data_IF_743757470874
#
_entry.id   IF_743757470874
#
_cell.length_a   1.000
_cell.length_b   1.000
_cell.length_c   1.000
_cell.angle_alpha   90.00
_cell.angle_beta   90.00
_cell.angle_gamma   90.00
#
_symmetry.space_group_name_H-M   'P 1'
#
loop_
_entity.id
_entity.type
_entity.pdbx_description
1 polymer ?
#
# COMPACT_ATOMS: atom_id res chain seq x y z
N UNK A 1 24.56 45.91 3.54
CA UNK A 1 23.66 45.18 2.51
C UNK A 1 23.78 43.37 3.30
N UNK A 2 22.80 43.11 3.38
CA UNK A 2 22.78 41.63 4.06
C UNK A 2 22.76 40.61 2.50
N UNK A 3 23.82 39.64 2.94
CA UNK A 3 23.92 38.86 2.12
C UNK A 3 22.48 37.83 2.24
N UNK A 4 21.27 37.89 1.71
CA UNK A 4 20.47 37.47 2.13
C UNK A 4 20.66 35.79 1.80
N UNK A 5 20.65 35.35 2.25
CA UNK A 5 20.69 33.48 2.13
C UNK A 5 19.55 33.01 1.31
N UNK A 6 19.53 32.84 0.16
CA UNK A 6 18.61 32.23 -0.91
C UNK A 6 18.30 30.64 0.13
N UNK A 7 17.63 30.52 1.03
CA UNK A 7 17.03 29.36 1.11
C UNK A 7 15.69 28.85 0.71
N UNK A 8 15.81 27.90 0.21
CA UNK A 8 14.67 27.35 -0.61
C UNK A 8 13.75 26.44 1.02
N UNK A 9 12.48 26.65 0.15
CA UNK A 9 11.80 26.03 1.31
C UNK A 9 10.47 25.06 0.70
N UNK A 10 9.80 24.11 1.15
CA UNK A 10 8.33 23.32 0.76
C UNK A 10 7.77 23.44 2.23
N UNK A 11 6.54 23.99 1.90
CA UNK A 11 5.85 24.57 3.02
C UNK A 11 6.78 25.01 4.09
N UNK A 12 7.31 24.69 5.71
CA UNK A 12 7.88 25.67 6.51
C UNK A 12 9.57 24.86 6.22
N UNK A 13 9.78 23.81 5.56
CA UNK A 13 10.84 23.12 6.00
C UNK A 13 12.32 23.72 4.53
N UNK A 14 13.47 24.34 5.03
CA UNK A 14 13.98 24.37 3.82
C UNK A 14 14.53 23.40 4.01
N UNK A 15 15.31 23.34 2.25
CA UNK A 15 15.77 22.22 1.63
C UNK A 15 16.99 22.41 0.50
N UNK A 16 17.87 21.86 0.52
CA UNK A 16 19.13 21.87 -0.33
C UNK A 16 19.05 21.90 -2.12
N UNK A 17 18.20 20.39 -2.15
CA UNK A 17 17.91 19.75 -3.19
C UNK A 17 17.48 20.87 -4.46
N UNK A 18 17.04 20.78 -5.78
CA UNK A 18 16.01 21.32 -6.75
C UNK A 18 14.54 20.48 -6.71
N UNK A 19 13.63 21.03 -7.12
CA UNK A 19 12.06 20.04 -7.09
C UNK A 19 12.17 19.48 -8.08
N UNK A 20 12.98 18.16 -8.09
CA UNK A 20 13.38 17.10 -8.87
C UNK A 20 12.95 15.75 -8.85
N UNK A 21 13.66 15.48 -7.55
CA UNK A 21 13.13 14.08 -7.31
C UNK A 21 11.73 13.81 -6.12
N UNK A 22 10.85 13.99 -7.65
CA UNK A 22 9.36 13.24 -7.32
C UNK A 22 9.42 11.88 -6.37
N UNK A 23 9.16 11.39 -6.04
CA UNK A 23 9.09 9.63 -5.81
C UNK A 23 7.74 9.55 -5.71
N UNK A 24 7.47 8.59 -6.91
CA UNK A 24 6.15 7.72 -7.52
C UNK A 24 5.95 6.85 -6.51
N UNK A 25 5.02 6.56 -6.15
CA UNK A 25 4.32 5.24 -5.50
C UNK A 25 3.69 4.82 -5.90
N UNK A 26 3.95 3.18 -6.64
CA UNK A 26 2.71 2.83 -7.50
C UNK A 26 2.46 1.58 -6.72
N UNK A 27 1.03 1.34 -6.27
CA UNK A 27 -0.10 0.90 -5.65
C UNK A 27 -0.31 -0.05 -6.85
N UNK A 28 0.13 -0.85 -7.48
CA UNK A 28 -0.49 -2.02 -9.18
C UNK A 28 -1.14 -3.04 -8.24
N UNK A 29 -1.88 -3.73 -8.37
CA UNK A 29 -2.22 -5.50 -9.19
C UNK A 29 -1.54 -5.70 -9.46
N UNK A 30 -0.93 -5.62 -10.67
CA UNK A 30 0.31 -5.97 -11.32
C UNK A 30 1.53 -6.54 -10.03
N UNK A 31 2.19 -5.73 -9.45
CA UNK A 31 3.15 -5.53 -9.05
C UNK A 31 2.54 -6.96 -7.33
N UNK A 32 1.59 -7.09 -7.59
CA UNK A 32 1.09 -8.26 -6.05
C UNK A 32 1.21 -9.74 -6.80
N UNK A 33 1.49 -10.28 -7.79
CA UNK A 33 1.87 -11.21 -8.23
C UNK A 33 3.27 -11.63 -7.90
N UNK A 34 3.17 -12.81 -6.89
CA UNK A 34 4.44 -13.57 -6.50
C UNK A 34 5.19 -14.27 -7.56
N UNK A 35 6.52 -13.67 -7.11
CA UNK A 35 7.49 -14.80 -7.74
C UNK A 35 7.29 -16.37 -7.47
N UNK A 36 8.11 -17.14 -8.24
CA UNK A 36 7.87 -18.97 -7.10
C UNK A 36 8.82 -18.55 -6.78
N UNK A 37 10.07 -18.16 -6.16
CA UNK A 37 10.57 -18.20 -5.13
C UNK A 37 10.81 -17.28 -4.16
N UNK A 38 9.73 -16.17 -4.40
CA UNK A 38 10.04 -15.11 -3.31
C UNK A 38 8.57 -15.37 -2.06
N UNK A 39 9.71 -15.46 -0.67
CA UNK A 39 9.02 -15.54 0.29
C UNK A 39 8.32 -14.23 0.77
N UNK A 40 7.74 -13.74 1.85
CA UNK A 40 6.57 -12.44 2.13
C UNK A 40 7.20 -11.40 2.50
N UNK A 41 9.29 -11.46 2.89
CA UNK A 41 9.82 -10.34 3.06
C UNK A 41 9.96 -9.69 1.44
N UNK A 42 10.68 -11.01 0.32
CA UNK A 42 11.09 -10.66 -0.59
C UNK A 42 9.71 -10.37 -1.37
N UNK A 43 8.74 -10.72 -1.69
CA UNK A 43 7.30 -10.11 -2.45
C UNK A 43 7.42 -8.48 -1.41
N UNK A 44 7.25 -8.22 -0.18
CA UNK A 44 7.34 -6.86 0.12
C UNK A 44 8.73 -6.09 -0.26
N UNK A 45 9.11 -6.38 -0.18
CA UNK A 45 11.15 -5.49 -0.53
C UNK A 45 10.63 -5.18 -1.75
N UNK A 46 10.18 -6.25 -3.12
CA UNK A 46 10.08 -5.89 -4.29
C UNK A 46 8.83 -4.76 -4.77
N UNK A 47 7.69 -5.12 -4.04
CA UNK A 47 6.18 -4.22 -3.70
C UNK A 47 6.33 -2.92 -3.61
N UNK A 48 7.19 -2.60 -2.52
CA UNK A 48 7.30 -1.69 -2.13
C UNK A 48 8.58 -0.91 -2.62
N UNK A 49 9.36 -1.22 -3.12
CA UNK A 49 10.76 -0.60 -3.61
C UNK A 49 11.83 -0.10 -2.34
N UNK A 50 11.70 -1.89 -1.15
CA UNK A 50 12.65 -1.11 -0.09
C UNK A 50 13.49 -2.27 0.12
N UNK A 51 14.39 -1.81 0.87
CA UNK A 51 15.43 -2.70 1.00
C UNK A 51 14.86 -3.42 2.60
N UNK A 52 15.43 -4.21 3.24
CA UNK A 52 14.59 -5.06 4.07
C UNK A 52 14.98 -4.38 5.75
N UNK A 53 15.50 -3.92 5.89
CA UNK A 53 15.56 -2.70 7.37
C UNK A 53 14.27 -1.80 7.08
N UNK A 54 14.47 -1.15 5.99
CA UNK A 54 13.11 -0.42 5.95
C UNK A 54 11.37 -0.78 5.69
N UNK A 55 11.28 -2.32 5.26
CA UNK A 55 10.63 -3.04 5.74
C UNK A 55 10.24 -3.80 6.87
N UNK A 56 11.34 -3.84 7.87
CA UNK A 56 10.82 -3.89 9.10
C UNK A 56 10.80 -3.32 9.72
N UNK A 57 11.34 -2.00 9.52
CA UNK A 57 10.69 -0.49 10.83
C UNK A 57 9.17 -0.34 9.96
N UNK A 58 9.02 -0.40 8.96
CA UNK A 58 7.84 -0.25 8.52
C UNK A 58 6.50 -1.30 9.35
N UNK A 59 7.00 -2.22 9.38
CA UNK A 59 6.28 -3.54 9.97
C UNK A 59 6.29 -3.13 11.38
N UNK A 60 7.18 -2.79 12.33
CA UNK A 60 7.12 -2.38 13.83
C UNK A 60 5.60 -1.03 13.98
N UNK A 61 5.61 -0.60 12.91
CA UNK A 61 4.39 0.78 12.80
C UNK A 61 3.09 0.01 12.85
N UNK A 62 2.79 -1.30 12.51
CA UNK A 62 1.82 -1.95 12.78
C UNK A 62 0.63 -1.89 11.09
N UNK A 63 -0.23 -2.69 10.83
CA UNK A 63 -1.02 -2.44 10.00
C UNK A 63 -1.46 -1.16 9.37
N UNK A 64 -1.31 -0.46 9.86
CA UNK A 64 -1.46 1.13 9.40
C UNK A 64 -3.07 1.52 9.73
N UNK A 65 -3.59 2.74 9.43
CA UNK A 65 -4.85 3.03 9.41
C UNK A 65 -6.20 2.26 8.64
N UNK A 66 -5.60 1.81 7.51
CA UNK A 66 -6.62 0.90 6.65
C UNK A 66 -6.80 -0.32 7.52
N UNK A 67 -6.06 -1.04 7.67
CA UNK A 67 -5.76 -2.97 8.66
C UNK A 67 -5.43 -2.38 10.19
N UNK A 68 -6.15 -1.90 10.51
CA UNK A 68 -5.51 -1.21 12.26
C UNK A 68 -4.81 -3.07 12.71
N UNK A 69 -3.69 -3.12 13.55
CA UNK A 69 -3.39 -4.39 13.79
C UNK A 69 -2.14 -4.85 13.71
N UNK A 70 -1.66 -5.81 14.33
CA UNK A 70 0.15 -6.23 14.71
C UNK A 70 0.77 -7.32 13.30
N UNK A 71 2.23 -6.51 13.26
CA UNK A 71 2.80 -7.71 12.27
C UNK A 71 3.99 -8.07 13.04
N UNK A 72 4.66 -9.46 12.33
CA UNK A 72 5.56 -9.65 12.84
C UNK A 72 6.30 -10.48 11.71
N UNK A 73 7.66 -10.91 11.46
CA UNK A 73 7.91 -11.51 10.45
C UNK A 73 8.39 -13.76 11.36
N UNK A 74 8.52 -13.98 10.90
CA UNK A 74 8.44 -15.26 11.30
C UNK A 74 9.38 -16.32 10.53
N UNK A 75 9.80 -17.25 10.97
CA UNK A 75 10.67 -18.33 10.02
C UNK A 75 9.45 -19.18 9.83
N UNK A 76 9.12 -19.77 8.42
CA UNK A 76 8.29 -20.55 8.33
C UNK A 76 8.66 -21.81 8.94
N UNK A 77 7.39 -23.11 9.48
CA UNK A 77 8.07 -24.57 9.65
C UNK A 77 7.12 -25.60 9.04
N UNK A 78 7.46 -26.38 8.83
CA UNK A 78 7.02 -27.63 8.17
C UNK A 78 6.58 -28.43 9.09
N UNK A 79 4.93 -29.05 9.16
CA UNK A 79 4.89 -29.34 10.44
C UNK A 79 4.49 -31.08 9.72
N UNK A 80 5.32 -32.04 9.95
CA UNK A 80 5.17 -32.86 9.82
C UNK A 80 5.35 -34.19 10.94
N UNK A 81 4.42 -35.31 10.99
CA UNK A 81 4.26 -36.31 11.89
C UNK A 81 5.34 -37.37 11.32
N UNK A 82 6.03 -38.24 12.52
CA UNK A 82 6.68 -39.35 12.58
C UNK A 82 6.22 -40.64 12.53
N UNK A 83 6.98 -42.02 12.75
CA UNK A 83 6.41 -43.16 12.98
C UNK A 83 5.83 -43.50 13.66
N UNK A 84 5.75 -42.55 14.67
CA UNK A 84 5.10 -42.90 16.17
C UNK A 84 3.41 -41.70 16.55
N UNK A 85 3.36 -41.01 15.12
CA UNK A 85 2.70 -39.63 15.23
C UNK A 85 2.83 -38.81 15.90
N UNK A 86 3.89 -38.46 16.03
CA UNK A 86 5.07 -37.23 16.87
C UNK A 86 5.12 -35.90 15.91
N UNK A 87 4.93 -34.79 16.81
CA UNK A 87 4.80 -33.70 15.90
C UNK A 87 6.03 -33.17 16.30
N UNK A 88 6.83 -32.82 14.62
CA UNK A 88 7.79 -32.41 14.07
C UNK A 88 7.75 -31.35 13.42
N UNK A 89 8.82 -30.20 13.98
CA UNK A 89 9.10 -28.68 13.05
C UNK A 89 10.04 -28.90 12.35
N UNK A 90 9.91 -29.00 11.11
CA UNK A 90 10.83 -28.59 10.28
C UNK A 90 11.32 -26.82 10.05
N UNK A 91 12.09 -26.13 10.06
CA UNK A 91 12.20 -25.06 9.80
C UNK A 91 12.44 -25.23 8.08
N UNK A 92 11.80 -24.36 7.33
CA UNK A 92 11.21 -24.00 5.89
C UNK A 92 12.75 -23.36 5.44
N UNK A 93 13.49 -23.70 4.43
CA UNK A 93 14.48 -22.71 3.99
C UNK A 93 14.49 -22.31 2.59
N UNK A 94 14.94 -21.41 1.89
CA UNK A 94 15.07 -21.17 0.41
C UNK A 94 16.17 -21.97 -0.33
N UNK A 95 16.08 -21.84 -1.50
CA UNK A 95 16.96 -22.52 -2.45
C UNK A 95 18.22 -22.40 -2.53
N UNK A 96 18.74 -21.48 -1.98
CA UNK A 96 20.12 -20.50 -1.43
C UNK A 96 20.75 -21.08 0.00
N UNK A 97 19.70 -21.63 0.86
CA UNK A 97 19.48 -22.18 2.19
C UNK A 97 19.04 -20.78 3.57
N UNK A 98 18.64 -19.55 2.70
CA UNK A 98 18.26 -18.55 3.43
C UNK A 98 16.73 -18.75 4.16
N UNK A 99 16.63 -18.38 5.50
CA UNK A 99 15.25 -18.70 6.21
C UNK A 99 14.56 -18.42 4.72
N UNK A 100 13.32 -18.99 4.83
CA UNK A 100 11.76 -18.47 4.33
C UNK A 100 10.81 -17.86 5.46
N UNK A 101 10.63 -16.44 4.88
CA UNK A 101 9.92 -15.44 6.10
C UNK A 101 8.43 -15.69 5.87
N UNK A 102 7.62 -15.71 6.82
CA UNK A 102 6.49 -15.24 6.60
C UNK A 102 6.27 -13.96 7.45
N UNK A 103 4.99 -13.35 7.08
CA UNK A 103 4.33 -12.27 7.22
C UNK A 103 3.39 -13.01 8.46
N UNK A 104 3.25 -12.39 9.40
CA UNK A 104 2.18 -12.65 10.37
C UNK A 104 0.96 -10.90 10.97
N UNK A 105 0.14 -11.08 10.47
CA UNK A 105 -0.77 -10.08 10.92
C UNK A 105 -1.77 -10.63 11.81
N UNK A 106 -1.69 -9.64 13.23
CA UNK A 106 -3.16 -10.16 13.55
C UNK A 106 -3.82 -8.71 14.05
N UNK A 107 -5.22 -8.60 14.26
CA UNK A 107 -6.05 -7.38 13.92
C UNK A 107 -5.97 -7.18 15.11
N UNK A 108 -6.00 -5.64 15.23
CA UNK A 108 -6.67 -4.95 16.32
C UNK A 108 -7.36 -5.70 17.38
N UNK A 109 -7.03 -5.51 18.63
CA UNK A 109 -7.71 -6.44 19.37
C UNK A 109 -8.03 -8.02 19.19
N UNK A 110 -7.74 -8.40 18.13
CA UNK A 110 -7.46 -9.46 18.06
C UNK A 110 -6.69 -10.76 18.99
N UNK A 111 -7.09 -11.98 18.62
CA UNK A 111 -6.18 -13.30 19.71
C UNK A 111 -5.18 -13.75 18.87
N UNK A 112 -5.27 -14.33 17.76
CA UNK A 112 -4.79 -14.86 16.34
C UNK A 112 -3.97 -14.41 15.89
N UNK A 113 -2.96 -14.80 15.28
CA UNK A 113 -2.04 -14.30 13.99
C UNK A 113 -2.38 -15.16 12.74
N UNK A 114 -2.70 -14.51 11.57
CA UNK A 114 -2.52 -14.91 10.52
C UNK A 114 -1.78 -14.60 9.12
N UNK A 115 -1.41 -15.77 8.95
CA UNK A 115 -0.65 -15.72 7.56
C UNK A 115 -0.98 -14.61 6.69
N UNK A 116 -0.27 -13.92 6.14
CA UNK A 116 -0.46 -13.28 4.73
C UNK A 116 -1.35 -13.46 3.73
N UNK A 117 -1.13 -15.03 3.16
CA UNK A 117 -1.46 -15.86 2.48
C UNK A 117 -2.82 -16.34 2.66
N UNK A 118 -3.37 -16.23 4.51
CA UNK A 118 -4.82 -16.32 4.76
C UNK A 118 -5.93 -15.46 5.16
N UNK A 119 -5.40 -13.79 4.94
CA UNK A 119 -6.11 -13.03 4.28
C UNK A 119 -6.84 -13.44 3.72
N UNK A 120 -8.49 -12.69 3.98
CA UNK A 120 -9.72 -12.35 2.93
C UNK A 120 -9.05 -11.17 1.97
N UNK A 121 -9.60 -11.35 0.60
CA UNK A 121 -8.96 -10.52 -0.49
C UNK A 121 -8.78 -9.06 -0.68
N UNK A 122 -10.02 -8.76 0.23
CA UNK A 122 -9.71 -7.37 0.95
C UNK A 122 -9.10 -6.83 2.14
N UNK A 123 -8.73 -7.86 2.77
CA UNK A 123 -7.57 -7.48 3.94
C UNK A 123 -6.28 -7.64 3.59
N UNK A 124 -5.91 -8.52 2.45
CA UNK A 124 -4.49 -8.36 1.75
C UNK A 124 -4.69 -7.11 1.05
N UNK A 125 -5.42 -6.63 0.90
CA UNK A 125 -5.47 -5.41 -0.11
C UNK A 125 -5.38 -4.18 0.91
N UNK A 126 -6.14 -4.09 1.53
CA UNK A 126 -5.81 -3.24 2.32
C UNK A 126 -4.24 -3.33 3.20
N UNK A 127 -3.95 -4.29 3.69
CA UNK A 127 -2.79 -4.72 4.41
C UNK A 127 -1.65 -4.08 3.39
N UNK A 128 -1.76 -4.78 2.40
CA UNK A 128 -0.48 -3.85 1.17
C UNK A 128 -0.62 -2.70 0.68
N UNK A 129 -1.89 -1.76 1.13
CA UNK A 129 -2.40 -0.33 0.47
C UNK A 129 -1.68 0.25 1.79
N UNK A 130 -2.04 -0.23 2.90
CA UNK A 130 -1.54 0.46 4.18
C UNK A 130 -0.25 0.70 4.33
N UNK A 131 0.88 -0.16 3.58
CA UNK A 131 2.10 -0.51 3.87
C UNK A 131 2.65 0.52 3.07
N UNK A 132 2.33 0.60 1.95
CA UNK A 132 2.60 1.65 0.85
C UNK A 132 2.18 2.99 0.94
N UNK A 133 0.71 3.19 1.75
CA UNK A 133 0.53 4.61 2.41
C UNK A 133 1.65 5.08 3.48
N UNK A 134 2.00 4.12 4.12
CA UNK A 134 2.99 4.52 5.20
C UNK A 134 4.20 4.28 4.80
N UNK A 135 4.56 4.52 3.94
CA UNK A 135 6.27 4.38 2.80
C UNK A 135 5.63 5.88 2.49
N UNK A 136 4.76 6.15 2.04
CA UNK A 136 4.55 7.59 1.52
C UNK A 136 4.60 8.27 2.29
N UNK A 137 4.05 7.71 3.49
CA UNK A 137 4.01 9.07 4.48
C UNK A 137 5.64 9.53 4.91
N UNK A 138 6.35 7.99 5.21
CA UNK A 138 7.72 8.33 5.50
C UNK A 138 8.40 8.87 4.63
N UNK A 139 8.31 8.87 3.53
CA UNK A 139 8.92 9.41 1.91
C UNK A 139 8.84 10.89 2.10
N UNK A 140 7.20 11.18 2.10
CA UNK A 140 6.85 12.75 1.90
C UNK A 140 7.61 13.51 2.82
N UNK A 141 8.07 12.92 4.29
CA UNK A 141 8.96 13.79 5.00
C UNK A 141 10.14 14.75 4.17
N UNK A 142 10.44 14.18 3.38
CA UNK A 142 12.08 14.20 3.05
C UNK A 142 12.15 14.52 0.87
N UNK A 143 10.91 14.02 0.85
CA UNK A 143 10.50 13.87 -0.56
C UNK A 143 9.55 14.81 -1.45
N UNK A 144 8.91 15.45 -2.25
CA UNK A 144 7.74 15.42 -3.10
C UNK A 144 7.67 13.99 -3.23
N UNK A 145 6.22 13.23 -2.97
CA UNK A 145 5.64 12.23 -3.33
C UNK A 145 4.21 12.34 -4.02
N UNK A 146 4.18 11.46 -4.93
CA UNK A 146 3.11 11.10 -5.47
C UNK A 146 2.68 9.55 -5.19
N UNK A 147 1.79 9.52 -4.72
CA UNK A 147 1.10 8.37 -4.34
C UNK A 147 0.04 7.51 -5.14
N UNK A 148 0.20 6.62 -6.27
CA UNK A 148 -0.96 6.18 -7.12
C UNK A 148 -1.36 4.77 -6.76
N UNK A 149 -3.17 4.61 -7.44
CA UNK A 149 -3.28 3.25 -6.45
C UNK A 149 -4.14 2.71 -8.53
N UNK A 150 -3.85 1.66 -8.40
CA UNK A 150 -4.05 1.03 -9.71
C UNK A 150 -4.55 -0.66 -9.68
N UNK A 151 -6.09 -0.51 -9.70
CA UNK A 151 -6.35 -2.11 -9.84
C UNK A 151 -6.73 -2.67 -8.08
N UNK A 152 -5.54 -2.84 -7.38
CA UNK A 152 -5.62 -3.25 -6.04
C UNK A 152 -6.96 -3.04 -5.84
N UNK A 153 -7.35 -1.75 -5.78
CA UNK A 153 -8.59 -1.29 -4.55
C UNK A 153 -9.63 -1.96 -5.02
N UNK A 154 -9.82 -2.80 -6.55
CA UNK A 154 -10.89 -3.13 -7.01
C UNK A 154 -11.99 -4.15 -6.19
N UNK A 155 -10.92 -4.87 -5.22
CA UNK A 155 -11.86 -5.90 -4.17
C UNK A 155 -12.51 -4.76 -2.69
N UNK A 156 -12.65 -3.42 -2.92
CA UNK A 156 -12.67 -2.74 -1.74
C UNK A 156 -14.41 -2.50 -1.63
N UNK A 157 -14.84 -3.18 -0.85
CA UNK A 157 -16.03 -2.44 -0.42
C UNK A 157 -16.46 -1.04 -0.28
N UNK A 158 -17.61 -0.71 -0.26
CA UNK A 158 -17.96 1.00 -0.74
C UNK A 158 -17.21 1.49 1.10
N UNK A 159 -17.55 1.01 2.22
CA UNK A 159 -17.09 1.17 3.36
C UNK A 159 -15.00 1.73 3.56
N UNK A 160 -14.65 0.23 3.07
CA UNK A 160 -13.39 0.63 2.73
C UNK A 160 -12.88 1.19 2.16
N UNK A 161 -13.35 1.20 0.75
CA UNK A 161 -12.91 2.64 -0.46
C UNK A 161 -13.61 4.16 0.56
N UNK A 162 -14.46 4.05 1.27
CA UNK A 162 -14.55 5.66 1.70
C UNK A 162 -13.49 5.42 2.85
N UNK A 163 -12.90 4.44 3.68
CA UNK A 163 -11.89 4.69 4.34
C UNK A 163 -10.54 4.61 3.64
N UNK A 164 -10.37 4.36 2.36
CA UNK A 164 -9.05 4.71 2.27
C UNK A 164 -8.94 5.92 1.61
N UNK A 165 -10.17 6.73 0.72
CA UNK A 165 -10.06 8.20 0.75
C UNK A 165 -10.02 9.16 1.48
N UNK A 166 -10.40 8.91 2.85
CA UNK A 166 -10.21 9.61 3.97
C UNK A 166 -9.16 9.83 4.54
N UNK A 167 -7.82 8.62 4.52
CA UNK A 167 -7.21 8.11 5.02
C UNK A 167 -5.74 8.69 4.08
N UNK A 168 -6.28 9.21 2.64
CA UNK A 168 -5.01 9.76 1.55
C UNK A 168 -5.26 11.06 1.84
N UNK A 169 -6.72 11.57 1.91
CA UNK A 169 -7.51 13.14 1.80
C UNK A 169 -6.27 14.00 3.06
N UNK A 170 -6.14 13.16 4.19
CA UNK A 170 -5.71 13.99 5.15
C UNK A 170 -3.85 14.02 5.33
N UNK A 171 -3.13 13.18 3.91
CA UNK A 171 -2.22 12.75 4.02
C UNK A 171 -1.34 14.01 3.16
N UNK A 172 0.17 14.32 3.29
CA UNK A 172 0.79 15.41 3.13
C UNK A 172 1.85 14.72 1.67
N UNK A 173 0.88 13.89 0.73
CA UNK A 173 1.30 13.76 -0.32
C UNK A 173 0.09 14.09 -0.95
N UNK A 174 0.53 14.27 -2.31
CA UNK A 174 -0.88 13.84 -3.75
C UNK A 174 -0.58 12.34 -3.95
N UNK A 175 -2.32 12.41 -4.48
CA UNK A 175 -2.77 11.18 -4.56
C UNK A 175 -3.72 10.78 -5.41
N UNK A 176 -3.37 9.58 -6.38
CA UNK A 176 -4.54 9.79 -7.81
C UNK A 176 -4.79 8.13 -7.54
N UNK A 177 -6.20 7.73 -7.79
CA UNK A 177 -6.15 6.25 -7.82
C UNK A 177 -7.26 6.31 -9.20
N UNK A 178 -7.50 5.20 -9.88
CA UNK A 178 -8.08 4.42 -10.96
C UNK A 178 -9.78 3.99 -9.76
N UNK A 179 -10.46 4.82 -10.48
CA UNK A 179 -12.01 4.58 -9.47
C UNK A 179 -12.29 2.81 -10.09
N UNK A 180 -13.10 2.73 -9.01
CA UNK A 180 -13.42 0.86 -9.12
C UNK A 180 -14.40 0.64 -9.65
N UNK A 181 -15.13 0.05 -10.74
CA UNK A 181 -16.24 0.38 -12.08
C UNK A 181 -17.66 0.08 -11.19
N UNK A 182 -17.67 -0.74 -10.03
CA UNK A 182 -18.57 -1.12 -9.23
C UNK A 182 -18.67 -0.15 -8.13
N UNK A 183 -17.62 1.01 -7.89
CA UNK A 183 -18.17 2.26 -6.88
C UNK A 183 -18.80 3.07 -7.92
N UNK A 184 -18.69 3.53 -9.51
CA UNK A 184 -19.51 4.70 -9.75
C UNK A 184 -20.51 4.95 -9.48
N UNK A 185 -21.78 3.91 -8.92
CA UNK A 185 -22.87 4.55 -8.80
C UNK A 185 -22.95 5.34 -7.25
N UNK A 186 -22.20 4.44 -6.69
CA UNK A 186 -21.75 4.96 -5.12
C UNK A 186 -21.23 6.63 -4.97
N UNK A 187 -20.43 6.66 -5.98
CA UNK A 187 -19.71 8.07 -5.96
C UNK A 187 -20.00 9.27 -6.73
N UNK A 188 -20.75 8.96 -8.54
CA UNK A 188 -20.60 9.51 -9.56
C UNK A 188 -22.62 9.43 -9.23
N UNK A 189 -22.13 11.03 -9.80
CA UNK A 189 -23.70 11.51 -10.18
C UNK A 189 -23.56 11.33 -11.57
N UNK A 190 -24.98 11.25 -13.10
CA UNK A 190 -24.48 10.84 -14.30
C UNK A 190 -26.23 11.05 -14.54
N UNK A 191 -26.00 12.72 -14.46
CA UNK A 191 -27.43 13.70 -15.24
C UNK A 191 -26.64 14.11 -16.39
N UNK A 192 -27.56 13.91 -17.64
CA UNK A 192 -27.62 14.87 -19.07
C UNK A 192 -26.06 15.12 -19.65
N UNK A 193 -25.28 14.05 -19.41
CA UNK A 193 -23.96 13.76 -19.90
C UNK A 193 -22.73 14.44 -18.76
N UNK A 194 -23.12 14.80 -18.35
CA UNK A 194 -22.16 15.29 -17.43
C UNK A 194 -21.92 14.47 -15.86
N UNK A 195 -20.42 14.19 -15.78
CA UNK A 195 -20.08 13.22 -15.07
C UNK A 195 -19.43 13.89 -13.72
N UNK A 196 -20.07 13.96 -12.71
CA UNK A 196 -19.69 14.69 -11.22
C UNK A 196 -19.15 13.93 -10.27
N UNK A 197 -18.63 13.97 -8.78
CA UNK A 197 -18.08 13.39 -7.82
C UNK A 197 -19.95 14.05 -7.32
N UNK A 198 -20.13 13.08 -6.38
CA UNK A 198 -21.65 13.20 -5.60
C UNK A 198 -21.07 14.12 -4.10
N UNK A 199 -22.32 14.95 -3.97
CA UNK A 199 -21.93 15.83 -2.95
C UNK A 199 -21.92 14.87 -1.54
N UNK A 200 -21.02 13.99 -1.50
CA UNK A 200 -20.56 13.61 0.00
C UNK A 200 -19.21 14.02 0.63
N UNK A 201 -18.91 14.45 2.29
CA UNK A 201 -18.41 14.88 2.82
C UNK A 201 -16.95 13.94 2.72
N UNK A 202 -16.34 12.87 2.59
CA UNK A 202 -15.16 12.78 1.98
C UNK A 202 -14.48 12.77 0.70
N UNK A 203 -15.60 13.20 -0.32
CA UNK A 203 -14.97 13.49 -1.75
C UNK A 203 -14.86 14.82 -1.96
N UNK A 204 -15.36 15.80 -0.71
CA UNK A 204 -14.60 17.29 -1.01
C UNK A 204 -13.32 17.33 -1.20
N UNK A 205 -12.11 16.61 -0.77
CA UNK A 205 -11.17 16.78 -1.16
C UNK A 205 -10.51 16.16 -2.84
N UNK A 206 -11.51 15.79 -3.16
CA UNK A 206 -11.28 14.88 -4.94
C UNK A 206 -11.98 15.55 -5.60
N UNK A 207 -11.02 15.48 -6.57
CA UNK A 207 -11.48 15.44 -8.41
C UNK A 207 -11.37 14.71 -9.33
N UNK A 208 -13.15 14.81 -9.93
CA UNK A 208 -12.52 13.41 -10.72
C UNK A 208 -12.09 13.84 -12.44
N UNK A 209 -11.40 12.78 -12.53
CA UNK A 209 -10.67 13.68 -13.71
C UNK A 209 -11.21 12.18 -14.92
N UNK A 210 -11.90 12.71 -15.83
CA UNK A 210 -12.35 11.67 -16.88
C UNK A 210 -11.07 11.71 -17.79
N UNK A 211 -10.34 10.54 -18.67
CA UNK A 211 -9.21 10.25 -19.25
C UNK A 211 -10.32 9.95 -20.18
N UNK A 212 -10.15 10.75 -21.66
CA UNK A 212 -10.11 10.74 -23.22
C UNK A 212 -9.33 9.14 -23.20
N UNK A 213 -9.88 7.92 -23.56
CA UNK A 213 -9.32 7.07 -24.59
C UNK A 213 -8.29 8.17 -25.89
N UNK A 214 -7.56 7.87 -25.78
CA UNK A 214 -6.00 9.08 -26.59
C UNK A 214 -6.31 7.69 -27.29
N UNK A 215 -6.61 8.05 -28.94
CA UNK A 215 -6.50 7.52 -30.28
C UNK A 215 -5.31 6.35 -30.44
N UNK A 216 -4.63 5.86 -29.77
CA UNK A 216 -3.96 4.49 -29.44
C UNK A 216 -4.02 3.14 -29.68
N UNK A 217 -5.01 3.29 -30.73
CA UNK A 217 -5.82 1.88 -30.92
C UNK A 217 -5.61 1.27 -32.58
N UNK A 218 -4.64 2.28 -33.16
CA UNK A 218 -4.34 1.62 -34.25
C UNK A 218 -2.58 2.17 -34.62
N UNK A 219 -2.47 0.77 -34.45
CA UNK A 219 -0.57 0.57 -34.66
C UNK A 219 -0.91 -1.12 -35.16
#
# INVERSE_FOLDING_TARGET
>A
MSNGSLVRREGKTPYLLPPGDLEVILCSERETRRRAHEDDVDFLMRYLNIDKAALFYLAEMGGGELLPGDIKFEQAVDRKYDEFDEEILTDICKPDGEPYMNLLFRSRGGQYWVSLARLATSEYGLLLVSFAVTKARETCKQKLTLFLVDGLIYNFDSYNFEKLLGVLSKSDFQSALVLPPYQESNILDKDEGVVALKELDYLVQWQLRVLERSEWGGC
#
